data_IF_925253463419
#
_entry.id   IF_925253463419
#
_cell.length_a   1.000
_cell.length_b   1.000
_cell.length_c   1.000
_cell.angle_alpha   90.00
_cell.angle_beta   90.00
_cell.angle_gamma   90.00
#
_symmetry.space_group_name_H-M   'P 1'
#
loop_
_entity.id
_entity.type
_entity.pdbx_description
1 polymer ?
#
# COMPACT_ATOMS: atom_id res chain seq x y z
N UNK A 1 13.60 11.98 13.10
CA UNK A 1 13.50 13.19 12.70
C UNK A 1 12.30 14.11 12.34
N UNK A 2 11.96 15.42 13.18
CA UNK A 2 10.68 15.93 12.82
C UNK A 2 10.61 16.37 11.73
N UNK A 3 10.58 16.16 10.35
CA UNK A 3 10.30 16.61 8.99
C UNK A 3 9.19 16.38 8.82
N UNK A 4 8.68 17.75 8.43
CA UNK A 4 6.76 17.29 7.74
C UNK A 4 7.61 16.90 6.24
N UNK A 5 6.53 16.04 5.25
CA UNK A 5 6.85 15.44 4.28
C UNK A 5 5.65 15.23 3.68
N UNK A 6 6.00 15.74 2.13
CA UNK A 6 4.63 15.46 1.25
C UNK A 6 5.24 14.36 0.63
N UNK A 7 4.71 13.30 0.35
CA UNK A 7 4.96 12.04 -0.67
C UNK A 7 3.72 11.52 -0.80
N UNK A 8 3.71 11.28 -2.60
CA UNK A 8 2.27 10.51 -3.52
C UNK A 8 2.97 8.80 -3.85
N UNK A 9 2.34 8.07 -4.36
CA UNK A 9 2.31 6.86 -4.44
C UNK A 9 1.19 6.01 -5.91
N UNK A 10 1.36 5.57 -6.56
CA UNK A 10 0.96 4.86 -6.79
C UNK A 10 0.63 3.36 -6.81
N UNK A 11 -0.60 2.79 -7.06
CA UNK A 11 -0.88 1.42 -6.45
C UNK A 11 -1.20 0.99 -7.92
N UNK A 12 -0.98 -0.36 -8.37
CA UNK A 12 -1.22 -1.35 -9.13
C UNK A 12 -1.68 -2.28 -8.71
N UNK A 13 -3.15 -2.69 -9.17
CA UNK A 13 -3.48 -3.67 -8.68
C UNK A 13 -4.66 -4.66 -9.48
N UNK A 14 -4.95 -5.86 -9.93
CA UNK A 14 -5.60 -6.49 -10.31
C UNK A 14 -6.89 -7.56 -9.38
N UNK A 15 -8.24 -7.46 -9.60
CA UNK A 15 -8.76 -8.70 -8.98
C UNK A 15 -8.60 -10.00 -9.80
N UNK A 16 -8.14 -11.00 -8.41
CA UNK A 16 -7.76 -12.34 -8.81
C UNK A 16 -9.35 -13.33 -8.53
N UNK A 17 -10.11 -12.75 -7.60
CA UNK A 17 -11.33 -13.61 -7.41
C UNK A 17 -12.56 -12.25 -6.68
N UNK A 18 -13.14 -12.14 -8.00
CA UNK A 18 -14.83 -11.29 -7.79
C UNK A 18 -15.64 -11.84 -7.53
N UNK A 19 -15.68 -12.99 -7.17
CA UNK A 19 -16.86 -13.48 -5.67
C UNK A 19 -16.27 -12.70 -4.53
N UNK A 20 -15.05 -13.06 -4.06
CA UNK A 20 -14.73 -12.43 -3.02
C UNK A 20 -14.31 -11.03 -2.85
N UNK A 21 -13.96 -10.24 -3.60
CA UNK A 21 -13.78 -9.08 -3.77
C UNK A 21 -15.07 -8.37 -3.46
N UNK A 22 -16.31 -8.75 -3.60
CA UNK A 22 -17.88 -8.53 -3.49
C UNK A 22 -18.04 -9.17 -2.35
N UNK A 23 -17.83 -10.11 -1.73
CA UNK A 23 -18.53 -10.47 -0.46
C UNK A 23 -17.75 -9.81 0.87
N UNK A 24 -16.59 -9.69 0.41
CA UNK A 24 -15.68 -9.34 1.66
C UNK A 24 -15.55 -8.10 1.78
N UNK A 25 -15.52 -7.39 1.00
CA UNK A 25 -15.60 -5.75 1.40
C UNK A 25 -16.50 -4.85 0.37
N UNK A 26 -17.44 -3.95 1.20
CA UNK A 26 -18.15 -3.31 0.33
C UNK A 26 -17.83 -2.50 -0.96
N UNK A 27 -16.55 -1.72 -0.55
CA UNK A 27 -15.46 -1.12 -1.83
C UNK A 27 -14.84 -1.38 -1.51
N UNK A 28 -13.71 -2.31 -2.46
CA UNK A 28 -12.82 -3.04 -2.66
C UNK A 28 -11.36 -2.01 -3.10
N UNK A 29 -11.95 -1.25 -4.18
CA UNK A 29 -11.35 0.04 -4.66
C UNK A 29 -10.51 1.17 -3.27
N UNK A 30 -11.82 1.27 -2.61
CA UNK A 30 -11.95 2.56 -2.09
C UNK A 30 -10.97 1.71 -0.57
N UNK A 31 -11.64 0.61 0.13
CA UNK A 31 -10.66 0.21 0.81
C UNK A 31 -9.44 0.26 0.58
N UNK A 32 -9.06 -0.54 -0.55
CA UNK A 32 -7.44 -0.83 -0.52
C UNK A 32 -6.50 0.85 -1.11
N UNK A 33 -7.54 1.74 -1.18
CA UNK A 33 -6.87 3.15 -1.18
C UNK A 33 -6.87 3.77 0.26
N UNK A 34 -7.40 3.39 1.02
CA UNK A 34 -7.17 3.95 2.36
C UNK A 34 -6.26 2.92 2.80
N UNK A 35 -6.08 1.73 3.14
CA UNK A 35 -5.22 0.74 3.05
C UNK A 35 -3.72 1.25 2.61
N UNK A 36 -3.77 1.85 1.20
CA UNK A 36 -2.41 2.41 0.54
C UNK A 36 -1.90 3.13 1.16
N UNK A 37 -2.84 4.29 1.67
CA UNK A 37 -2.89 5.69 2.77
C UNK A 37 -1.97 5.52 3.81
N UNK A 38 -2.72 4.55 4.38
CA UNK A 38 -2.21 3.88 6.12
C UNK A 38 -0.71 3.34 6.57
N UNK A 39 -0.33 2.43 5.36
CA UNK A 39 0.36 1.96 4.81
C UNK A 39 1.90 2.93 4.30
N UNK A 40 1.68 3.45 3.37
CA UNK A 40 2.54 4.59 3.05
C UNK A 40 2.68 5.48 4.37
N UNK A 41 1.75 5.86 5.21
CA UNK A 41 1.84 6.89 6.11
C UNK A 41 2.92 6.00 7.45
N UNK A 42 2.71 4.44 7.68
CA UNK A 42 3.40 3.99 8.52
C UNK A 42 4.63 3.37 8.41
N UNK A 43 5.05 3.03 7.05
CA UNK A 43 6.41 3.34 6.68
C UNK A 43 7.18 4.55 6.58
N UNK A 44 6.27 5.62 6.25
CA UNK A 44 6.95 6.92 6.41
C UNK A 44 7.36 7.52 8.32
N UNK A 45 6.51 7.03 8.77
CA UNK A 45 7.01 7.40 10.04
C UNK A 45 7.71 6.83 11.14
N UNK A 46 8.66 5.29 10.60
CA UNK A 46 8.93 4.57 10.92
C UNK A 46 10.71 4.77 10.11
N UNK A 47 10.58 5.66 9.31
CA UNK A 47 11.79 5.78 8.60
C UNK A 47 12.69 6.67 8.55
N UNK A 48 13.64 7.20 8.67
CA UNK A 48 14.52 8.74 8.45
C UNK A 48 14.07 9.04 7.07
N UNK A 49 14.35 10.21 6.81
CA UNK A 49 14.06 11.18 5.72
C UNK A 49 15.33 10.81 4.55
N UNK A 50 16.69 10.47 5.31
CA UNK A 50 17.72 10.29 4.31
C UNK A 50 17.49 8.56 3.55
N UNK A 51 16.55 7.84 4.32
CA UNK A 51 16.82 6.84 3.97
C UNK A 51 15.51 6.81 3.07
N UNK A 52 14.48 7.28 3.35
CA UNK A 52 13.48 7.25 1.86
C UNK A 52 13.55 8.16 1.14
N UNK A 53 14.75 8.72 1.06
CA UNK A 53 15.71 9.77 0.03
C UNK A 53 16.60 8.63 -1.12
N UNK A 54 17.33 8.07 -0.20
CA UNK A 54 18.23 6.79 -0.59
C UNK A 54 18.02 5.52 -1.46
N UNK A 55 16.83 4.89 -0.75
CA UNK A 55 16.27 4.03 -0.66
C UNK A 55 14.76 3.69 -0.71
N UNK A 56 14.55 4.27 -2.27
CA UNK A 56 12.95 4.17 -2.17
C UNK A 56 12.44 3.15 -2.76
N UNK A 57 13.72 2.15 -3.35
CA UNK A 57 12.90 0.76 -3.85
C UNK A 57 12.70 -0.17 -2.48
N UNK A 58 13.48 -0.21 -1.44
CA UNK A 58 12.99 -0.69 -0.40
C UNK A 58 11.63 -0.50 0.04
N UNK A 59 11.65 0.63 0.15
CA UNK A 59 10.02 1.52 1.17
C UNK A 59 8.90 0.67 0.27
N UNK A 60 9.11 1.22 -2.00
CA UNK A 60 7.98 0.76 -2.23
C UNK A 60 8.10 -0.80 -2.14
N UNK A 61 9.21 -1.83 -2.61
CA UNK A 61 9.13 -3.29 -2.14
C UNK A 61 8.26 -3.46 -0.50
N UNK A 62 8.55 -3.11 0.51
CA UNK A 62 7.71 -3.38 1.66
C UNK A 62 6.18 -2.74 1.80
N UNK A 63 5.84 -1.37 0.83
CA UNK A 63 4.53 -1.15 0.67
C UNK A 63 4.15 -2.10 0.22
N UNK A 64 4.39 -2.52 -0.96
CA UNK A 64 3.53 -3.88 -1.88
C UNK A 64 3.73 -5.21 -1.17
N UNK A 65 4.48 -5.58 -0.51
CA UNK A 65 4.30 -6.67 0.47
C UNK A 65 3.00 -6.35 1.34
N UNK A 66 2.77 -5.38 2.25
CA UNK A 66 2.54 -5.20 3.17
C UNK A 66 1.24 -4.90 2.86
N UNK A 67 0.60 -4.33 1.60
CA UNK A 67 -0.73 -4.17 0.90
C UNK A 67 -1.37 -5.54 0.56
N UNK A 68 -0.11 -6.07 -0.54
CA UNK A 68 -0.52 -7.56 -0.96
C UNK A 68 -1.17 -8.40 -0.09
N UNK A 69 -0.49 -8.40 1.10
CA UNK A 69 -0.87 -9.42 2.10
C UNK A 69 -1.91 -9.05 2.96
N UNK A 70 -2.39 -8.12 2.97
CA UNK A 70 -3.62 -7.63 3.86
C UNK A 70 -5.31 -7.31 2.37
N UNK A 71 -4.57 -7.28 1.31
CA UNK A 71 -5.50 -7.10 -0.04
C UNK A 71 -6.03 -8.74 -0.48
N UNK A 72 -5.01 -9.66 0.02
CA UNK A 72 -5.48 -11.14 -0.38
C UNK A 72 -7.18 -11.24 -0.03
N UNK A 73 -7.22 -11.32 1.49
CA UNK A 73 -8.58 -11.35 2.52
C UNK A 73 -9.37 -10.95 0.91
N UNK A 74 -8.92 -9.91 0.17
CA UNK A 74 -10.76 -9.16 -0.57
C UNK A 74 -10.16 -9.71 -1.98
N UNK A 75 -9.54 -10.89 -2.15
CA UNK A 75 -9.15 -11.16 -3.82
C UNK A 75 -8.37 -10.67 -4.47
N UNK A 76 -7.85 -9.21 -4.22
CA UNK A 76 -6.85 -8.25 -4.57
C UNK A 76 -5.69 -8.68 -4.71
N UNK A 77 -4.55 -8.66 -5.71
CA UNK A 77 -3.30 -8.94 -6.14
C UNK A 77 -2.88 -7.75 -6.13
N UNK A 78 -1.96 -7.49 -5.40
CA UNK A 78 -1.09 -6.06 -5.78
C UNK A 78 0.49 -5.93 -6.59
N UNK A 79 0.27 -5.72 -7.38
CA UNK A 79 1.26 -6.05 -8.88
C UNK A 79 2.47 -4.98 -8.56
N UNK A 80 2.58 -3.85 -8.17
CA UNK A 80 3.59 -2.57 -8.22
C UNK A 80 3.03 -1.45 -7.39
N UNK A 81 3.53 -0.67 -6.75
CA UNK A 81 3.60 0.29 -6.16
C UNK A 81 5.07 1.27 -6.47
#
# INVERSE_FOLDING_TARGET
>A
DSVTVAVDAVVYYRILNPTVSIANVENAQDSTHLLAQTSLRNVLGTRLLSELLCDRGSVSNLMRECLDDATDCWGIKVERV
#
